data_IF_438638817812
#
_entry.id   IF_438638817812
#
_cell.length_a   1.000
_cell.length_b   1.000
_cell.length_c   1.000
_cell.angle_alpha   90.00
_cell.angle_beta   90.00
_cell.angle_gamma   90.00
#
_symmetry.space_group_name_H-M   'P 1'
#
loop_
_entity.id
_entity.type
_entity.pdbx_description
1 polymer ?
#
# COMPACT_ATOMS: atom_id res chain seq x y z
N UNK A 1 -8.02 -18.86 -10.43
CA UNK A 1 -8.17 -19.48 -9.24
C UNK A 1 -9.40 -20.51 -9.21
N UNK A 2 -9.66 -21.96 -8.73
CA UNK A 2 -10.85 -23.04 -9.64
C UNK A 2 -11.76 -23.21 -8.16
N UNK A 3 -12.62 -22.16 -8.77
CA UNK A 3 -14.36 -22.23 -8.18
C UNK A 3 -14.55 -23.75 -7.37
N UNK A 4 -14.09 -24.56 -7.66
CA UNK A 4 -14.89 -25.85 -7.06
C UNK A 4 -14.04 -26.27 -5.60
N UNK A 5 -12.83 -25.61 -5.33
CA UNK A 5 -11.91 -25.65 -4.05
C UNK A 5 -12.24 -24.55 -3.38
N UNK A 6 -12.89 -23.47 -3.86
CA UNK A 6 -13.31 -22.40 -2.78
C UNK A 6 -14.16 -22.79 -1.72
N UNK A 7 -15.68 -22.75 -2.72
CA UNK A 7 -16.67 -23.60 -2.83
C UNK A 7 -16.29 -24.83 -1.43
N UNK A 8 -15.55 -25.36 -1.96
CA UNK A 8 -15.52 -26.62 -0.50
C UNK A 8 -14.64 -26.35 0.83
N UNK A 9 -14.02 -25.45 0.43
CA UNK A 9 -13.36 -24.42 1.35
C UNK A 9 -14.57 -24.03 2.48
N UNK A 10 -15.14 -23.06 2.18
CA UNK A 10 -16.44 -22.49 2.49
C UNK A 10 -17.56 -23.65 3.57
N UNK A 11 -17.72 -24.68 2.62
CA UNK A 11 -18.68 -25.37 2.90
C UNK A 11 -18.09 -26.20 4.06
N UNK A 12 -16.76 -26.71 3.82
CA UNK A 12 -15.95 -27.28 5.04
C UNK A 12 -16.19 -26.22 6.33
N UNK A 13 -15.56 -25.13 6.28
CA UNK A 13 -15.42 -23.96 7.42
C UNK A 13 -16.63 -23.55 8.04
N UNK A 14 -17.58 -23.37 7.35
CA UNK A 14 -19.14 -23.41 7.95
C UNK A 14 -19.45 -24.18 8.73
N UNK A 15 -19.02 -25.56 8.96
CA UNK A 15 -19.74 -26.55 9.75
C UNK A 15 -18.90 -26.59 10.96
N UNK A 16 -17.69 -26.25 11.39
CA UNK A 16 -17.08 -26.06 12.31
C UNK A 16 -16.91 -24.62 13.12
N UNK A 17 -16.93 -24.40 13.75
CA UNK A 17 -17.15 -23.09 14.90
C UNK A 17 -15.76 -22.79 14.71
N UNK A 18 -14.56 -23.38 15.23
CA UNK A 18 -13.10 -23.37 15.40
C UNK A 18 -12.52 -22.69 14.28
N UNK A 19 -13.06 -22.99 12.87
CA UNK A 19 -12.16 -22.72 11.63
C UNK A 19 -13.61 -21.60 11.22
N UNK A 20 -14.45 -20.58 11.75
CA UNK A 20 -15.27 -20.13 11.20
C UNK A 20 -14.47 -18.68 10.52
N UNK A 21 -13.09 -18.36 11.41
CA UNK A 21 -12.56 -17.40 11.15
C UNK A 21 -11.63 -17.49 9.44
N UNK A 22 -11.63 -18.69 9.32
CA UNK A 22 -11.09 -18.43 7.94
C UNK A 22 -11.87 -18.05 6.54
N UNK A 23 -13.62 -18.37 7.07
CA UNK A 23 -14.19 -17.73 6.26
C UNK A 23 -13.92 -16.14 6.07
N UNK A 24 -13.13 -15.14 7.10
CA UNK A 24 -13.18 -13.97 6.94
C UNK A 24 -11.58 -13.82 6.13
N UNK A 25 -10.79 -14.59 6.87
CA UNK A 25 -9.27 -14.49 6.53
C UNK A 25 -8.86 -14.42 5.37
N UNK A 26 -9.37 -15.86 4.61
CA UNK A 26 -9.12 -16.33 3.44
C UNK A 26 -9.22 -15.57 2.46
N UNK A 27 -10.52 -15.26 2.24
CA UNK A 27 -10.49 -13.75 1.14
C UNK A 27 -10.15 -12.73 1.17
N UNK A 28 -9.67 -12.24 1.97
CA UNK A 28 -8.62 -11.04 2.24
C UNK A 28 -7.67 -11.54 2.23
N UNK A 29 -6.47 -12.59 2.34
CA UNK A 29 -5.38 -12.96 2.20
C UNK A 29 -5.21 -13.02 0.43
N UNK A 30 -6.55 -13.94 -0.42
CA UNK A 30 -6.49 -14.13 -1.77
C UNK A 30 -6.73 -12.48 -2.58
N UNK A 31 -7.64 -11.62 -2.13
CA UNK A 31 -7.69 -10.40 -2.80
C UNK A 31 -6.33 -9.69 -2.37
N UNK A 32 -6.16 -9.59 -1.83
CA UNK A 32 -4.84 -8.90 -1.33
C UNK A 32 -3.21 -9.12 -2.17
N UNK A 33 -3.24 -10.96 -2.20
CA UNK A 33 -2.32 -11.14 -2.94
C UNK A 33 -2.80 -11.06 -4.14
N UNK A 34 -3.81 -11.30 -5.02
CA UNK A 34 -3.98 -10.95 -5.97
C UNK A 34 -3.68 -9.38 -6.87
N UNK A 35 -4.03 -8.32 -5.83
CA UNK A 35 -4.02 -6.79 -5.70
C UNK A 35 -2.81 -6.71 -5.88
N UNK A 36 -1.86 -7.28 -4.86
CA UNK A 36 -0.36 -6.68 -4.44
C UNK A 36 0.37 -7.49 -5.71
N UNK A 37 0.49 -8.34 -6.47
CA UNK A 37 0.80 -9.25 -7.62
C UNK A 37 0.74 -8.38 -9.00
N UNK A 38 -0.44 -7.94 -8.98
CA UNK A 38 -0.56 -7.06 -10.45
C UNK A 38 -0.13 -5.51 -10.05
N UNK A 39 -0.20 -4.94 -8.88
CA UNK A 39 0.53 -3.81 -8.51
C UNK A 39 2.12 -4.00 -8.61
N UNK A 40 2.86 -5.00 -8.37
CA UNK A 40 4.59 -4.82 -8.30
C UNK A 40 4.68 -5.51 -9.61
N UNK A 41 3.90 -5.77 -10.59
CA UNK A 41 4.36 -6.15 -11.63
C UNK A 41 4.62 -4.68 -12.50
N UNK A 42 3.12 -4.38 -12.57
CA UNK A 42 3.34 -2.49 -13.15
C UNK A 42 4.03 -1.91 -12.40
N UNK A 43 3.92 -1.72 -11.46
CA UNK A 43 5.56 -0.76 -11.19
C UNK A 43 6.68 -1.35 -11.60
N UNK A 44 7.22 -1.93 -11.56
CA UNK A 44 8.47 -2.71 -12.04
C UNK A 44 8.39 -2.40 -13.34
N UNK A 45 7.00 -2.74 -14.54
CA UNK A 45 7.89 -2.80 -15.84
C UNK A 45 7.68 -1.36 -16.59
N UNK A 46 6.89 -0.40 -15.88
CA UNK A 46 6.60 0.79 -16.02
C UNK A 46 7.19 1.77 -15.31
N UNK A 47 7.90 1.30 -14.29
CA UNK A 47 9.38 2.57 -13.32
C UNK A 47 10.44 1.98 -12.93
N UNK A 48 10.44 0.65 -13.38
CA UNK A 48 11.91 0.19 -12.79
C UNK A 48 11.98 0.04 -11.61
N UNK A 49 11.08 0.27 -10.68
CA UNK A 49 10.93 0.50 -9.16
C UNK A 49 10.08 -1.05 -8.31
N UNK A 50 10.02 -0.97 -7.03
CA UNK A 50 9.78 -2.02 -6.36
C UNK A 50 8.52 -1.18 -5.52
N UNK A 51 7.47 -2.27 -5.22
CA UNK A 51 6.45 -1.89 -4.28
C UNK A 51 6.81 -0.87 -3.07
N UNK A 52 7.94 -0.94 -2.26
CA UNK A 52 8.80 -0.31 -1.42
C UNK A 52 8.93 1.29 -1.19
N UNK A 53 9.33 0.92 -2.84
CA UNK A 53 10.12 2.18 -3.32
C UNK A 53 8.23 3.39 -3.50
N UNK A 54 7.66 2.88 -3.76
CA UNK A 54 5.97 3.54 -4.19
C UNK A 54 5.79 3.31 -2.48
N UNK A 55 5.62 2.84 -1.84
CA UNK A 55 5.04 3.07 -0.18
C UNK A 55 5.92 4.30 0.18
N UNK A 56 7.15 4.62 -0.29
CA UNK A 56 7.91 5.56 0.39
C UNK A 56 7.44 6.24 -0.29
N UNK A 57 7.46 6.83 -1.87
CA UNK A 57 6.86 8.22 -2.48
C UNK A 57 5.61 8.21 -2.11
N UNK A 58 4.98 8.00 -1.58
CA UNK A 58 3.51 7.64 -1.43
C UNK A 58 3.29 8.37 -0.07
N UNK A 59 3.85 8.18 0.58
CA UNK A 59 4.02 7.99 2.08
C UNK A 59 4.54 9.70 2.17
N UNK A 60 5.69 9.90 1.50
CA UNK A 60 5.90 11.64 1.20
C UNK A 60 4.67 12.60 0.96
N UNK A 61 4.14 12.11 -0.52
CA UNK A 61 3.39 12.69 -1.27
C UNK A 61 2.07 13.07 -0.30
N UNK A 62 1.85 11.68 0.84
CA UNK A 62 0.24 12.37 1.46
C UNK A 62 0.70 12.90 2.88
N UNK A 63 1.68 13.05 3.11
CA UNK A 63 2.01 13.96 3.98
C UNK A 63 2.73 14.82 3.68
N UNK A 64 2.68 15.65 2.66
CA UNK A 64 3.17 17.06 2.22
C UNK A 64 4.62 16.98 1.74
N UNK A 65 4.74 15.91 0.73
CA UNK A 65 6.15 16.30 0.40
C UNK A 65 7.60 16.37 0.90
N UNK A 66 7.18 16.36 2.27
CA UNK A 66 8.49 16.54 2.98
C UNK A 66 8.87 15.44 3.97
N UNK A 67 9.05 14.77 4.89
CA UNK A 67 9.07 14.27 6.33
C UNK A 67 10.36 14.25 6.78
N UNK A 68 10.82 14.06 8.57
CA UNK A 68 12.17 13.55 8.88
C UNK A 68 11.79 11.94 8.83
N UNK A 69 13.17 11.46 8.64
CA UNK A 69 13.35 10.12 8.62
C UNK A 69 12.73 9.24 9.71
N UNK A 70 12.55 9.85 10.61
CA UNK A 70 11.58 9.23 11.60
C UNK A 70 9.96 9.42 11.23
N UNK A 71 9.62 10.45 11.44
CA UNK A 71 7.95 10.76 10.67
C UNK A 71 8.04 9.48 9.19
N UNK A 72 8.70 10.07 8.08
CA UNK A 72 8.62 8.97 7.46
C UNK A 72 8.68 7.32 7.71
N UNK A 73 9.29 6.66 8.48
CA UNK A 73 8.86 5.73 9.42
C UNK A 73 7.84 5.53 9.50
N UNK A 74 6.81 6.60 10.45
CA UNK A 74 5.73 6.01 11.13
C UNK A 74 4.72 6.04 10.33
N UNK A 75 5.06 7.50 9.34
CA UNK A 75 3.92 6.93 7.84
C UNK A 75 3.95 6.23 7.33
N UNK A 76 4.97 5.10 7.13
CA UNK A 76 4.16 3.96 6.64
C UNK A 76 3.59 3.07 6.72
N UNK A 77 2.87 2.60 6.02
CA UNK A 77 2.01 1.71 6.39
C UNK A 77 2.17 0.42 6.49
N UNK A 78 3.04 0.19 5.59
CA UNK A 78 3.70 -1.02 4.94
C UNK A 78 5.47 -1.38 5.57
N UNK A 79 6.00 -2.31 5.53
CA UNK A 79 7.60 -2.66 6.24
C UNK A 79 8.46 -1.86 6.41
N UNK A 80 9.01 -1.11 6.87
CA UNK A 80 10.20 -0.23 6.40
C UNK A 80 11.90 -0.97 6.92
N UNK A 81 11.77 -2.36 6.39
CA UNK A 81 12.76 -3.25 6.10
C UNK A 81 13.93 -2.49 4.86
N UNK A 82 14.97 -2.20 5.11
CA UNK A 82 15.78 -1.86 4.28
C UNK A 82 16.02 -0.13 3.81
N UNK A 83 15.06 0.38 4.75
CA UNK A 83 14.88 1.77 4.15
C UNK A 83 15.89 2.50 3.74
N UNK A 84 17.12 2.60 4.29
CA UNK A 84 18.25 2.94 3.38
C UNK A 84 18.67 2.96 2.33
N UNK A 85 18.24 1.45 2.16
CA UNK A 85 18.82 1.05 0.59
C UNK A 85 17.78 1.70 -0.24
N UNK A 86 16.22 1.82 0.41
CA UNK A 86 15.36 2.13 -0.72
C UNK A 86 15.46 3.57 -0.68
N UNK A 87 15.62 4.43 0.25
CA UNK A 87 16.21 5.61 0.17
C UNK A 87 17.21 6.36 -0.78
N UNK A 88 18.50 5.50 -0.93
CA UNK A 88 19.65 5.88 -1.48
C UNK A 88 19.30 5.62 -3.08
N UNK A 89 18.28 4.19 -3.39
CA UNK A 89 18.20 4.34 -4.89
C UNK A 89 16.62 5.40 -5.22
N UNK A 90 16.01 5.86 -4.56
CA UNK A 90 15.48 6.78 -4.72
C UNK A 90 15.88 7.94 -5.21
N UNK A 91 17.25 8.44 -4.16
CA UNK A 91 18.19 9.91 -4.26
C UNK A 91 18.82 9.91 -5.79
N UNK A 92 19.66 7.92 -6.21
CA UNK A 92 20.12 7.99 -7.31
C UNK A 92 19.51 8.47 -8.40
N UNK A 93 18.34 8.10 -8.57
CA UNK A 93 16.85 8.19 -9.42
C UNK A 93 16.47 9.22 -9.50
N UNK A 94 16.90 10.76 -8.41
CA UNK A 94 16.40 12.10 -8.19
C UNK A 94 14.62 12.20 -7.92
N UNK A 95 14.63 11.17 -7.48
CA UNK A 95 13.16 11.33 -7.28
C UNK A 95 13.11 11.42 -5.66
N UNK A 96 13.99 11.48 -5.09
CA UNK A 96 13.84 12.26 -3.48
C UNK A 96 15.34 13.06 -3.87
N UNK A 97 14.93 13.76 -2.59
CA UNK A 97 16.35 14.96 -2.05
C UNK A 97 16.49 14.67 -0.56
N UNK A 98 17.71 14.84 0.21
CA UNK A 98 17.69 15.10 1.54
C UNK A 98 18.30 16.64 1.93
N UNK A 99 17.35 16.66 2.31
CA UNK A 99 17.60 18.71 2.95
C UNK A 99 17.67 18.87 4.25
N UNK A 100 18.52 19.93 5.10
CA UNK A 100 18.42 20.62 6.39
C UNK A 100 17.11 20.81 6.35
N UNK A 101 16.64 20.26 7.62
CA UNK A 101 15.85 20.93 8.52
C UNK A 101 15.76 22.37 8.71
N UNK A 102 14.73 23.31 8.20
CA UNK A 102 15.33 25.09 8.45
C UNK A 102 14.12 25.10 9.96
N UNK A 103 13.96 24.49 10.59
CA UNK A 103 13.46 24.45 12.01
C UNK A 103 14.29 23.64 13.00
N UNK A 104 15.54 22.79 12.15
CA UNK A 104 16.56 21.93 13.32
C UNK A 104 17.78 22.03 12.18
N UNK A 105 18.39 22.64 11.97
CA UNK A 105 19.73 22.08 11.49
C UNK A 105 20.30 21.06 11.43
N UNK A 106 20.50 20.26 12.86
CA UNK A 106 20.70 19.08 12.81
C UNK A 106 20.35 17.79 12.31
N UNK A 107 18.76 18.01 11.91
CA UNK A 107 17.69 17.20 11.33
C UNK A 107 17.60 17.50 9.68
N UNK A 108 17.94 16.01 9.47
CA UNK A 108 17.81 15.66 8.03
C UNK A 108 16.16 15.75 7.54
N UNK A 109 15.77 16.56 6.57
CA UNK A 109 14.68 16.10 5.43
C UNK A 109 14.91 15.48 4.85
N UNK A 110 13.78 14.01 4.21
CA UNK A 110 13.54 13.55 3.13
C UNK A 110 12.29 14.44 2.12
N UNK A 111 12.44 14.74 1.27
CA UNK A 111 11.70 15.63 0.45
C UNK A 111 11.96 15.07 -1.16
N UNK A 112 10.45 15.21 -1.33
CA UNK A 112 10.35 14.94 -3.59
C UNK A 112 10.84 15.59 -3.76
N UNK A 113 11.32 15.44 -4.91
CA UNK A 113 11.39 16.15 -5.98
C UNK A 113 10.18 16.12 -7.04
N UNK A 114 10.42 16.83 -7.88
CA UNK A 114 9.34 17.55 -8.79
C UNK A 114 9.16 16.15 -9.67
N UNK A 115 10.16 15.32 -9.97
CA UNK A 115 10.40 14.19 -10.83
C UNK A 115 9.73 13.09 -9.72
N UNK A 116 9.80 13.30 -9.05
CA UNK A 116 8.89 12.61 -7.76
C UNK A 116 8.18 12.48 -7.46
N UNK A 117 7.69 13.50 -7.01
CA UNK A 117 5.90 14.13 -6.77
C UNK A 117 5.20 13.22 -8.35
N UNK A 118 5.43 13.74 -9.34
CA UNK A 118 5.00 13.51 -10.45
C UNK A 118 4.70 12.52 -11.21
N UNK A 119 5.95 11.14 -10.88
CA UNK A 119 5.83 10.05 -10.60
C UNK A 119 5.01 8.83 -10.01
N UNK A 120 5.30 9.24 -8.85
CA UNK A 120 3.96 8.62 -7.81
C UNK A 120 3.03 9.08 -7.43
N UNK A 121 2.45 10.14 -8.04
CA UNK A 121 1.11 10.79 -8.32
C UNK A 121 0.70 9.68 -9.25
N UNK A 122 1.53 9.69 -10.64
CA UNK A 122 0.79 9.05 -12.05
C UNK A 122 0.35 7.88 -11.66
N UNK A 123 1.69 6.75 -10.60
CA UNK A 123 1.90 5.64 -9.93
C UNK A 123 0.44 5.53 -9.69
N UNK A 124 0.23 6.19 -8.76
CA UNK A 124 -0.53 5.80 -7.68
C UNK A 124 -2.45 5.79 -8.44
N UNK A 125 -2.28 6.92 -8.92
CA UNK A 125 -3.65 7.03 -9.98
C UNK A 125 -4.06 5.94 -11.16
N UNK A 126 -2.80 5.28 -11.90
CA UNK A 126 -3.02 4.00 -12.31
C UNK A 126 -3.14 2.90 -11.54
N UNK A 127 -2.72 2.32 -10.24
CA UNK A 127 -3.06 1.54 -9.37
C UNK A 127 -4.22 1.84 -8.88
N UNK A 128 -4.75 2.87 -8.51
CA UNK A 128 -6.26 2.86 -8.21
C UNK A 128 -7.11 2.70 -8.80
N UNK A 129 -7.34 3.11 -10.02
CA UNK A 129 -7.93 2.68 -11.29
C UNK A 129 -8.09 1.14 -11.71
N UNK A 130 -7.08 0.17 -11.57
CA UNK A 130 -6.79 -0.67 -11.42
C UNK A 130 -7.30 -1.80 -10.43
N UNK A 131 -7.65 -0.97 -9.24
CA UNK A 131 -8.15 -1.75 -8.54
C UNK A 131 -9.68 -1.93 -8.56
N UNK A 132 -9.72 -0.49 -9.02
CA UNK A 132 -11.22 -0.40 -9.00
C UNK A 132 -12.25 -1.50 -9.30
N UNK A 133 -11.64 -2.33 -10.57
CA UNK A 133 -12.09 -3.62 -10.99
C UNK A 133 -12.66 -4.53 -10.00
N UNK A 134 -12.05 -4.87 -9.19
CA UNK A 134 -12.34 -6.05 -8.23
C UNK A 134 -13.99 -5.83 -7.35
N UNK A 135 -14.03 -4.00 -6.99
CA UNK A 135 -15.21 -3.41 -6.50
C UNK A 135 -16.45 -3.38 -6.99
N UNK A 136 -16.52 -3.51 -8.70
CA UNK A 136 -17.13 -3.01 -9.66
C UNK A 136 -18.61 -3.70 -9.13
N UNK A 137 -18.38 -5.43 -8.77
CA UNK A 137 -19.68 -6.23 -8.89
C UNK A 137 -20.24 -5.63 -7.33
N UNK A 138 -19.93 -4.57 -6.18
CA UNK A 138 -20.35 -4.05 -5.20
C UNK A 138 -21.24 -2.94 -5.30
N UNK A 139 -22.50 -2.70 -4.96
CA UNK A 139 -22.95 -1.29 -5.60
C UNK A 139 -22.46 -0.46 -4.17
N UNK A 140 -23.16 0.56 -4.29
CA UNK A 140 -22.45 1.53 -3.28
C UNK A 140 -22.33 1.32 -1.97
N UNK A 141 -23.43 1.02 -1.59
CA UNK A 141 -23.74 0.72 -0.22
C UNK A 141 -23.09 -0.41 0.52
N UNK A 142 -22.91 -1.50 -0.61
CA UNK A 142 -21.60 -2.70 -0.05
C UNK A 142 -20.27 -1.81 -0.08
N UNK A 143 -19.59 -1.20 -0.91
CA UNK A 143 -18.88 -0.45 -1.00
C UNK A 143 -18.64 0.22 0.49
N UNK A 144 -19.61 1.02 0.57
CA UNK A 144 -19.62 2.06 2.08
C UNK A 144 -19.46 1.28 3.11
N UNK A 145 -19.97 -0.01 3.39
CA UNK A 145 -20.24 -1.03 4.54
C UNK A 145 -19.03 -1.72 4.58
N UNK A 146 -18.29 -1.75 3.75
CA UNK A 146 -17.17 -2.94 3.84
C UNK A 146 -16.16 -1.51 4.06
N UNK A 147 -16.30 -0.38 3.52
CA UNK A 147 -14.98 -0.07 3.96
C UNK A 147 -14.98 0.37 5.73
N UNK A 148 -16.45 0.87 6.08
CA UNK A 148 -16.33 0.88 7.69
C UNK A 148 -15.73 -0.18 8.13
N UNK A 149 -15.72 -1.37 7.77
CA UNK A 149 -15.82 -2.69 8.58
C UNK A 149 -14.49 -2.79 8.39
N UNK A 150 -13.88 -2.40 7.66
CA UNK A 150 -12.40 -2.03 7.45
C UNK A 150 -11.50 -0.92 8.43
N UNK A 151 -12.24 -0.49 8.45
CA UNK A 151 -11.85 1.16 9.13
C UNK A 151 -11.48 0.49 10.74
N UNK A 152 -12.65 0.08 10.71
CA UNK A 152 -13.37 -0.53 12.19
C UNK A 152 -11.99 -1.55 12.87
N UNK A 153 -11.75 -2.62 11.72
CA UNK A 153 -10.43 -3.37 11.96
C UNK A 153 -9.50 -3.17 12.50
N UNK A 154 -9.03 -2.28 11.20
CA UNK A 154 -7.40 -1.23 11.26
C UNK A 154 -7.40 -1.04 13.06
N UNK A 155 -8.21 0.44 13.31
CA UNK A 155 -8.60 1.36 14.63
C UNK A 155 -8.63 0.08 15.62
N UNK A 156 -9.01 -1.00 15.62
CA UNK A 156 -8.79 -1.77 16.84
C UNK A 156 -7.38 -2.27 17.15
N UNK A 157 -6.17 -1.97 16.13
CA UNK A 157 -5.05 -2.12 15.83
C UNK A 157 -4.16 -1.25 16.49
N UNK A 158 -4.52 -0.23 16.59
CA UNK A 158 -3.80 1.12 17.18
C UNK A 158 -4.20 1.74 18.15
#
# INVERSE_FOLDING_TARGET
>A
MNKKYIDKFYNTTAKKDEFKVFALTLPINLIYKDMYSESEDFIKNNYDLLHSHIDVLASLYFNGNSLSPTELYDAMLFSSGGMTKILNKLEERNLIKREPSLNDKRSTLICLTIEGETLVKECIEKIAKAKESIFEVLTTEEKDNLQNILQKLIYSKI
#
